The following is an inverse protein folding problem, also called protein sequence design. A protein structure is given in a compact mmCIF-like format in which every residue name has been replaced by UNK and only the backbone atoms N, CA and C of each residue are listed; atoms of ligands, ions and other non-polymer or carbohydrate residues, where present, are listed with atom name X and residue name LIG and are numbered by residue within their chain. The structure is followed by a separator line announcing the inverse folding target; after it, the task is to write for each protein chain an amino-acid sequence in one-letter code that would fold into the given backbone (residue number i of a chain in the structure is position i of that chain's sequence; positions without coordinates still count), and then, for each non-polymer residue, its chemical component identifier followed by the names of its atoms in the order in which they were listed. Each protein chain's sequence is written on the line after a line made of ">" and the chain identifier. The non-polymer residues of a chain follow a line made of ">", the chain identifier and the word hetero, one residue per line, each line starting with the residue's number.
data_IF_362782212253
#
_entry.id   IF_362782212253
#
_cell.length_a   1.000
_cell.length_b   1.000
_cell.length_c   1.000
_cell.angle_alpha   90.00
_cell.angle_beta   90.00
_cell.angle_gamma   90.00
#
_symmetry.space_group_name_H-M   'P 1'
#
loop_
_entity.id
_entity.type
_entity.pdbx_description
1 polymer ?
#
# COMPACT_ATOMS: atom_id res chain seq x y z
N UNK A 1 -1.82 -78.62 -9.10
CA UNK A 1 -2.53 -77.50 -8.12
C UNK A 1 -3.86 -76.54 -8.28
N UNK A 2 -4.76 -76.35 -8.54
CA UNK A 2 -6.11 -75.74 -9.09
C UNK A 2 -6.15 -74.41 -7.59
N UNK A 3 -6.27 -73.43 -7.71
CA UNK A 3 -7.39 -72.72 -7.04
C UNK A 3 -6.62 -71.04 -7.26
N UNK A 4 -7.00 -70.21 -7.69
CA UNK A 4 -7.81 -68.95 -7.27
C UNK A 4 -7.41 -68.15 -6.58
N UNK A 5 -6.96 -66.22 -6.63
CA UNK A 5 -7.12 -65.50 -6.14
C UNK A 5 -8.09 -65.10 -4.72
N UNK A 6 -7.75 -63.95 -4.03
CA UNK A 6 -8.33 -62.93 -3.67
C UNK A 6 -8.07 -61.51 -3.89
N UNK A 7 -8.78 -60.52 -5.00
CA UNK A 7 -8.47 -59.09 -4.89
C UNK A 7 -9.09 -58.41 -3.74
N UNK A 8 -8.58 -57.11 -3.51
CA UNK A 8 -8.98 -56.43 -2.73
C UNK A 8 -8.38 -56.35 -1.64
N UNK A 9 -7.34 -55.45 -1.03
CA UNK A 9 -6.98 -54.64 0.58
C UNK A 9 -6.28 -53.66 -0.25
N UNK A 10 -7.12 -52.32 -0.51
CA UNK A 10 -6.39 -50.98 -0.02
C UNK A 10 -5.51 -50.52 -1.06
N UNK A 11 -5.40 -49.83 -1.72
CA UNK A 11 -4.97 -47.95 -2.10
C UNK A 11 -4.64 -47.29 -0.55
N UNK A 12 -2.91 -46.68 -0.22
CA UNK A 12 -2.64 -46.63 0.82
C UNK A 12 -1.45 -47.41 1.11
N UNK A 13 -0.38 -47.06 0.17
CA UNK A 13 0.58 -45.37 1.03
C UNK A 13 1.09 -45.40 -0.35
N UNK A 14 1.16 -44.39 -1.51
CA UNK A 14 2.15 -43.22 -2.00
C UNK A 14 2.18 -41.90 -1.41
N UNK A 15 3.12 -41.74 -0.68
CA UNK A 15 3.92 -40.59 -0.11
C UNK A 15 5.13 -40.22 0.58
N UNK A 16 5.86 -41.15 -0.20
CA UNK A 16 7.45 -40.64 0.24
C UNK A 16 7.79 -39.04 -0.75
N UNK A 17 6.90 -37.81 0.25
CA UNK A 17 7.38 -36.71 -0.26
C UNK A 17 8.82 -36.50 0.45
N UNK A 18 9.64 -36.49 -0.47
CA UNK A 18 11.16 -36.09 -0.40
C UNK A 18 11.03 -34.38 0.10
N UNK A 19 11.64 -34.23 1.41
CA UNK A 19 11.62 -32.85 2.09
C UNK A 19 12.81 -32.60 1.70
N UNK A 20 12.97 -31.59 0.63
CA UNK A 20 13.99 -31.25 0.22
C UNK A 20 14.15 -29.83 0.97
N UNK A 21 14.78 -29.97 2.19
CA UNK A 21 14.91 -28.36 2.90
C UNK A 21 16.21 -27.79 2.42
N UNK A 22 16.12 -26.42 1.56
CA UNK A 22 16.87 -25.55 0.93
C UNK A 22 17.35 -24.89 2.35
N UNK A 23 18.19 -25.36 3.08
CA UNK A 23 19.35 -24.38 4.15
C UNK A 23 19.86 -23.61 3.46
N UNK A 24 18.63 -22.44 3.32
CA UNK A 24 19.33 -21.15 3.45
C UNK A 24 19.82 -20.74 4.78
N UNK A 25 20.69 -20.06 5.17
CA UNK A 25 20.69 -19.70 6.80
C UNK A 25 19.92 -18.75 7.10
N UNK A 26 18.42 -18.94 7.26
CA UNK A 26 17.67 -18.00 7.68
C UNK A 26 17.77 -17.83 9.06
N UNK A 27 17.92 -16.26 9.21
CA UNK A 27 17.94 -15.66 10.17
C UNK A 27 16.40 -16.36 11.71
N UNK A 28 16.89 -16.68 12.22
CA UNK A 28 15.63 -17.34 13.29
C UNK A 28 14.16 -15.93 13.67
N UNK A 29 14.78 -14.89 13.84
CA UNK A 29 14.02 -13.64 13.12
C UNK A 29 12.67 -14.02 12.40
N UNK A 30 13.23 -14.44 10.83
CA UNK A 30 12.62 -14.52 9.55
C UNK A 30 11.58 -15.69 9.72
N UNK A 31 11.64 -16.57 10.29
CA UNK A 31 11.19 -17.90 10.31
C UNK A 31 9.69 -17.52 10.65
N UNK A 32 8.63 -16.34 11.52
CA UNK A 32 7.31 -16.37 11.64
C UNK A 32 6.64 -15.83 10.17
N UNK A 33 7.71 -15.06 9.46
CA UNK A 33 7.08 -14.18 7.53
C UNK A 33 7.79 -15.04 6.77
N UNK A 34 8.62 -16.33 7.17
CA UNK A 34 8.39 -17.09 5.76
C UNK A 34 7.86 -18.41 6.07
N UNK A 35 6.77 -18.14 7.13
CA UNK A 35 5.97 -19.88 7.54
C UNK A 35 4.92 -19.93 6.96
N UNK A 36 4.53 -18.98 5.94
CA UNK A 36 3.25 -19.18 4.68
C UNK A 36 4.26 -20.12 3.45
N UNK A 37 3.39 -21.33 2.94
CA UNK A 37 3.83 -21.97 2.07
C UNK A 37 3.79 -21.23 0.52
N UNK A 38 4.57 -20.00 0.70
CA UNK A 38 4.62 -19.02 -0.70
C UNK A 38 3.49 -17.97 -0.65
N UNK A 39 2.89 -17.89 0.71
CA UNK A 39 2.16 -16.64 0.48
C UNK A 39 2.68 -15.24 0.88
N UNK A 40 2.37 -14.35 0.73
CA UNK A 40 2.85 -13.19 0.89
C UNK A 40 1.97 -12.22 1.50
N UNK A 41 2.95 -11.82 2.97
CA UNK A 41 2.77 -11.21 4.06
C UNK A 41 3.05 -9.69 3.91
N UNK A 42 2.04 -8.57 3.68
CA UNK A 42 2.65 -7.09 3.76
C UNK A 42 1.68 -6.36 4.76
N UNK A 43 2.17 -5.35 4.97
CA UNK A 43 1.55 -4.41 6.16
C UNK A 43 1.20 -2.94 5.26
N UNK A 44 0.53 -2.85 5.30
CA UNK A 44 -0.09 -1.22 4.97
C UNK A 44 -0.14 0.08 6.13
N UNK A 45 1.04 0.99 5.68
CA UNK A 45 1.29 1.63 6.61
C UNK A 45 -0.36 2.99 7.38
N UNK A 46 -1.30 2.12 7.47
CA UNK A 46 -2.25 3.19 7.40
C UNK A 46 -3.72 1.55 8.22
N UNK A 47 -4.05 1.90 9.07
CA UNK A 47 -5.35 1.41 9.61
C UNK A 47 -7.00 1.97 9.08
N UNK A 48 -6.90 2.72 7.98
CA UNK A 48 -7.88 2.85 7.14
C UNK A 48 -8.63 2.10 5.94
N UNK A 49 -9.80 1.56 6.48
CA UNK A 49 -10.25 0.26 5.42
C UNK A 49 -9.78 0.81 3.52
N UNK A 50 -10.27 2.22 3.56
CA UNK A 50 -10.16 2.42 2.17
C UNK A 50 -8.88 2.46 1.57
N UNK A 51 -8.02 2.59 2.44
CA UNK A 51 -6.28 2.33 1.82
C UNK A 51 -6.22 0.83 1.98
N UNK A 52 -6.27 0.39 3.05
CA UNK A 52 -6.26 -1.37 3.64
C UNK A 52 -7.10 -1.93 2.08
N UNK A 53 -8.58 -2.31 2.26
CA UNK A 53 -8.85 -2.85 1.69
C UNK A 53 -8.30 -2.61 -0.22
N UNK A 54 -7.85 -1.55 -0.35
CA UNK A 54 -7.78 -1.61 -1.60
C UNK A 54 -6.21 -2.54 -2.33
N UNK A 55 -5.57 -2.04 -1.24
CA UNK A 55 -3.83 -2.87 -1.32
C UNK A 55 -4.60 -3.86 -1.29
N UNK A 56 -5.09 -5.24 -0.31
CA UNK A 56 -5.47 -6.24 -0.39
C UNK A 56 -5.99 -6.84 -1.38
N UNK A 57 -7.02 -5.71 -2.04
CA UNK A 57 -7.68 -6.57 -3.20
C UNK A 57 -6.93 -6.69 -4.50
N UNK A 58 -5.71 -5.78 -4.54
CA UNK A 58 -5.06 -5.53 -5.79
C UNK A 58 -3.60 -6.45 -5.56
N UNK A 59 -3.23 -6.91 -4.36
CA UNK A 59 -2.21 -7.58 -4.26
C UNK A 59 -2.95 -9.32 -4.20
N UNK A 60 -3.68 -9.71 -3.63
CA UNK A 60 -4.67 -10.70 -3.71
C UNK A 60 -5.03 -11.20 -5.36
N UNK A 61 -5.68 -9.78 -6.08
CA UNK A 61 -5.79 -10.35 -7.17
C UNK A 61 -4.21 -10.70 -8.18
N UNK A 62 -3.16 -9.96 -8.25
CA UNK A 62 -1.81 -10.16 -8.38
C UNK A 62 -1.07 -11.61 -8.08
N UNK A 63 -1.53 -11.91 -6.95
CA UNK A 63 -0.67 -12.99 -5.87
C UNK A 63 -1.48 -14.21 -5.82
N UNK A 64 -2.77 -14.16 -5.81
CA UNK A 64 -3.57 -15.01 -5.17
C UNK A 64 -3.90 -15.19 -3.79
N UNK A 65 -2.39 -15.28 -3.23
CA UNK A 65 -2.54 -15.57 -1.65
C UNK A 65 -1.70 -14.68 -1.70
N UNK A 66 -1.86 -13.44 -0.65
CA UNK A 66 -1.90 -12.41 0.02
C UNK A 66 -2.56 -12.56 1.46
N UNK A 67 -1.52 -11.84 2.59
CA UNK A 67 -2.23 -11.71 3.61
C UNK A 67 -1.72 -10.02 3.61
N UNK A 68 -2.70 -9.37 4.15
CA UNK A 68 -2.50 -7.93 4.28
C UNK A 68 -3.29 -7.10 5.10
N UNK A 69 -2.33 -6.40 6.28
CA UNK A 69 -2.84 -6.21 7.64
C UNK A 69 -2.43 -4.54 7.72
N UNK A 70 -3.29 -3.90 8.04
CA UNK A 70 -3.16 -2.28 8.52
C UNK A 70 -2.63 -1.87 10.07
N UNK A 71 -1.12 -1.36 9.50
CA UNK A 71 -0.75 -0.47 11.01
C UNK A 71 -1.19 1.09 11.09
N UNK A 72 -1.39 1.51 11.99
CA UNK A 72 -1.59 3.11 11.78
C UNK A 72 -0.22 3.94 12.29
N UNK A 73 0.81 4.56 10.98
CA UNK A 73 1.64 4.99 10.92
C UNK A 73 1.45 6.63 10.96
N UNK A 74 2.57 7.40 10.97
CA UNK A 74 2.83 8.72 11.76
C UNK A 74 3.96 9.16 10.55
N UNK A 75 3.53 10.35 10.02
CA UNK A 75 4.61 11.34 9.58
C UNK A 75 4.48 12.49 10.02
N UNK A 76 5.91 13.36 9.87
CA UNK A 76 6.14 14.50 10.15
C UNK A 76 6.08 15.68 9.17
N UNK A 77 5.05 15.12 8.34
CA UNK A 77 4.70 15.92 6.73
C UNK A 77 3.06 16.52 7.29
N UNK A 78 2.92 17.59 6.71
CA UNK A 78 1.50 18.09 6.87
C UNK A 78 0.42 17.45 6.80
N UNK A 79 -0.49 17.72 7.13
CA UNK A 79 -2.03 17.49 6.69
C UNK A 79 -2.31 17.32 5.22
N UNK A 80 -2.04 18.02 4.41
CA UNK A 80 -1.85 18.24 2.84
C UNK A 80 -0.54 18.20 2.53
N UNK A 81 -0.09 17.65 2.20
CA UNK A 81 1.14 17.44 1.52
C UNK A 81 1.16 18.39 0.12
N UNK A 82 1.88 18.90 -0.01
CA UNK A 82 2.33 19.80 -1.09
C UNK A 82 3.58 19.53 -2.11
N UNK A 83 3.32 19.11 -2.96
CA UNK A 83 3.92 18.67 -4.45
C UNK A 83 4.81 17.19 -4.05
N UNK A 84 5.38 16.45 -5.05
CA UNK A 84 5.74 14.95 -4.98
C UNK A 84 6.53 14.83 -4.18
N UNK A 85 7.79 15.63 -3.60
CA UNK A 85 8.88 15.49 -2.63
C UNK A 85 8.44 15.15 -1.13
N UNK A 86 6.61 16.34 -0.92
CA UNK A 86 6.08 15.84 0.56
C UNK A 86 5.39 14.76 0.23
N UNK A 87 4.84 14.40 -0.62
CA UNK A 87 4.25 12.82 -0.42
C UNK A 87 4.78 11.85 -0.90
N UNK A 88 6.03 11.53 -1.33
CA UNK A 88 7.10 10.90 -1.25
C UNK A 88 7.81 10.68 0.18
N UNK A 89 7.67 12.02 0.36
CA UNK A 89 8.29 11.46 1.95
C UNK A 89 8.00 11.38 3.00
N UNK A 90 6.29 12.02 2.45
CA UNK A 90 5.06 11.94 3.84
C UNK A 90 4.89 9.73 4.19
N UNK A 91 4.92 9.09 2.77
CA UNK A 91 4.62 7.68 2.47
C UNK A 91 6.15 7.05 2.82
N UNK A 92 7.21 7.37 2.70
CA UNK A 92 8.42 6.75 3.12
C UNK A 92 8.59 6.74 4.93
N UNK A 93 8.28 7.84 5.55
CA UNK A 93 8.10 8.55 6.51
C UNK A 93 7.01 7.55 7.68
N UNK A 94 6.14 7.01 7.00
CA UNK A 94 4.98 6.35 7.78
C UNK A 94 5.71 4.67 7.71
N UNK A 95 6.20 4.17 6.57
CA UNK A 95 7.20 3.08 6.78
C UNK A 95 7.54 3.25 7.98
N UNK A 96 9.14 3.83 7.87
CA UNK A 96 10.13 4.20 8.44
C UNK A 96 9.76 3.93 10.04
N UNK A 97 8.31 4.84 10.17
CA UNK A 97 8.08 5.02 11.77
C UNK A 97 7.61 3.67 12.53
N UNK A 98 7.04 2.95 11.56
CA UNK A 98 6.75 1.37 12.24
C UNK A 98 7.73 0.34 12.21
N UNK A 99 8.65 0.46 11.48
CA UNK A 99 10.20 -0.20 11.78
C UNK A 99 10.79 0.32 12.96
N UNK A 100 10.76 1.79 13.11
CA UNK A 100 11.72 2.49 13.86
C UNK A 100 11.23 2.39 15.55
N UNK A 101 9.53 1.81 15.48
CA UNK A 101 8.95 1.71 17.07
C UNK A 101 8.73 -0.13 16.78
N UNK A 102 9.38 -0.50 16.12
CA UNK A 102 9.23 -2.37 15.93
C UNK A 102 7.68 -2.49 15.86
N UNK A 103 7.32 -1.96 15.23
CA UNK A 103 5.29 -2.66 15.14
C UNK A 103 5.51 -3.65 14.30
N UNK A 104 6.57 -3.34 12.84
CA UNK A 104 6.79 -4.36 11.68
C UNK A 104 8.27 -4.82 11.97
N UNK A 105 8.62 -5.29 11.20
CA UNK A 105 9.69 -6.27 11.35
C UNK A 105 10.60 -5.35 10.14
N UNK A 106 11.86 -5.04 10.23
CA UNK A 106 12.76 -4.58 9.51
C UNK A 106 13.08 -4.98 7.96
N UNK A 107 13.09 -6.28 8.03
CA UNK A 107 12.86 -7.04 6.99
C UNK A 107 11.24 -7.50 5.80
N UNK A 108 10.49 -6.95 6.79
CA UNK A 108 9.02 -7.09 5.70
C UNK A 108 8.37 -5.87 5.00
N UNK A 109 7.79 -6.42 4.05
CA UNK A 109 7.19 -5.72 2.81
C UNK A 109 6.08 -4.57 3.72
N UNK A 110 6.31 -3.30 3.07
CA UNK A 110 5.17 -2.76 3.21
C UNK A 110 4.76 -1.66 2.58
N UNK A 111 3.42 -1.20 2.44
CA UNK A 111 2.96 -0.80 1.13
C UNK A 111 2.29 0.42 2.49
N UNK A 112 2.72 2.27 1.49
CA UNK A 112 2.09 2.93 2.26
C UNK A 112 1.70 4.09 1.28
N UNK A 113 0.44 4.64 1.53
CA UNK A 113 0.05 5.41 0.56
C UNK A 113 -0.57 7.04 0.73
N UNK A 114 0.04 7.76 0.01
CA UNK A 114 0.19 8.93 0.76
C UNK A 114 -0.37 9.89 -0.32
N UNK A 115 -1.86 10.74 -0.05
CA UNK A 115 -1.91 11.82 -1.11
C UNK A 115 -1.43 13.10 -0.71
N UNK A 116 -1.29 13.95 -1.86
CA UNK A 116 -0.63 15.05 -1.92
C UNK A 116 -1.33 15.92 -2.82
N UNK A 117 -1.36 17.26 -3.00
CA UNK A 117 -1.60 18.22 -3.94
C UNK A 117 -0.38 18.94 -4.65
N UNK A 118 -0.73 19.03 -5.97
CA UNK A 118 0.49 19.45 -7.55
C UNK A 118 -0.24 20.22 -7.90
N UNK A 119 0.43 21.48 -8.72
CA UNK A 119 0.22 22.43 -9.68
C UNK A 119 0.94 21.74 -10.75
N UNK A 120 0.17 21.42 -12.09
CA UNK A 120 1.15 20.38 -12.99
C UNK A 120 0.82 21.24 -14.32
N UNK A 121 0.21 22.73 -14.08
CA UNK A 121 -0.01 23.70 -15.29
C UNK A 121 -0.12 24.61 -14.48
N UNK A 122 -0.01 26.26 -14.83
CA UNK A 122 -0.31 27.43 -14.56
C UNK A 122 -1.55 27.33 -14.01
N UNK A 123 -2.09 27.56 -12.69
CA UNK A 123 -3.24 28.16 -11.86
C UNK A 123 -4.02 26.43 -11.69
N UNK A 124 -3.71 25.10 -12.26
CA UNK A 124 -4.40 23.98 -12.27
C UNK A 124 -3.88 23.01 -11.36
N UNK A 125 -3.96 22.34 -10.59
CA UNK A 125 -4.07 21.94 -9.10
C UNK A 125 -4.41 20.28 -9.27
N UNK A 126 -3.91 19.53 -8.56
CA UNK A 126 -4.56 17.68 -8.34
C UNK A 126 -3.81 17.42 -7.43
N UNK A 127 -5.32 16.77 -7.12
CA UNK A 127 -4.76 15.21 -5.74
C UNK A 127 -4.01 14.08 -6.45
N UNK A 128 -2.75 13.78 -6.17
CA UNK A 128 -2.12 12.38 -6.13
C UNK A 128 -1.97 11.50 -5.35
N UNK A 129 -2.18 10.29 -5.61
CA UNK A 129 -1.84 9.33 -4.12
C UNK A 129 -0.80 8.68 -4.45
N UNK A 130 0.61 9.07 -3.87
CA UNK A 130 2.01 7.86 -3.62
C UNK A 130 1.29 7.06 -3.46
N UNK A 131 1.93 6.02 -3.94
CA UNK A 131 2.11 4.95 -3.25
C UNK A 131 3.64 4.01 -3.38
N UNK A 132 4.14 3.74 -2.35
CA UNK A 132 5.50 2.84 -2.00
C UNK A 132 4.85 1.98 -1.38
N UNK A 133 5.95 0.85 -2.49
CA UNK A 133 6.39 -0.52 -1.58
C UNK A 133 7.55 -0.34 -1.49
N UNK A 134 8.01 -0.92 0.18
CA UNK A 134 9.63 -1.32 0.58
C UNK A 134 9.73 -2.23 0.92
N UNK A 135 10.36 -3.33 0.19
CA UNK A 135 10.90 -4.36 0.69
C UNK A 135 12.60 -4.63 0.71
N UNK A 136 12.91 -4.30 2.46
CA UNK A 136 14.40 -4.42 2.28
C UNK A 136 14.78 -5.66 2.32
N UNK A 137 14.17 -7.31 2.18
CA UNK A 137 14.70 -8.21 1.97
C UNK A 137 15.25 -8.35 0.69
N UNK A 138 14.28 -7.86 -0.45
CA UNK A 138 15.14 -8.33 -1.35
C UNK A 138 15.73 -6.91 -2.03
N UNK A 139 15.23 -6.05 -1.42
CA UNK A 139 15.98 -4.91 -1.54
C UNK A 139 15.28 -4.51 -2.81
N UNK A 140 13.79 -4.42 -2.67
CA UNK A 140 12.72 -3.61 -3.94
C UNK A 140 12.33 -2.43 -3.34
N UNK A 141 12.32 -1.16 -3.69
CA UNK A 141 11.27 -0.04 -3.47
C UNK A 141 11.25 0.15 -4.71
N UNK A 142 9.84 0.41 -4.87
CA UNK A 142 8.71 0.84 -6.33
C UNK A 142 7.73 1.91 -5.88
N UNK A 143 7.21 2.69 -6.96
CA UNK A 143 6.84 4.36 -6.42
C UNK A 143 5.40 3.74 -7.65
N UNK A 144 4.20 4.30 -7.14
CA UNK A 144 3.38 4.32 -7.92
C UNK A 144 2.05 5.04 -7.72
N UNK A 145 1.77 6.06 -8.75
CA UNK A 145 0.76 6.76 -8.73
C UNK A 145 -0.61 6.78 -8.53
N UNK A 146 -1.61 7.09 -8.18
CA UNK A 146 -2.62 7.18 -8.99
C UNK A 146 -3.17 8.34 -10.13
N UNK A 147 -4.28 8.02 -10.96
CA UNK A 147 -4.57 8.79 -11.87
C UNK A 147 -4.90 10.40 -11.42
N UNK A 148 -4.01 11.65 -11.77
CA UNK A 148 -4.21 13.09 -11.03
C UNK A 148 -6.04 13.53 -11.11
N UNK A 149 -6.23 13.85 -10.14
CA UNK A 149 -7.50 14.46 -9.88
C UNK A 149 -7.72 15.94 -9.51
N UNK A 150 -8.57 16.59 -10.78
CA UNK A 150 -7.99 17.71 -10.84
C UNK A 150 -9.30 18.82 -9.74
N UNK A 151 -8.13 19.67 -8.60
CA UNK A 151 -9.03 20.79 -7.84
C UNK A 151 -8.82 21.59 -8.08
N UNK A 152 -10.47 22.55 -8.08
CA UNK A 152 -10.62 23.64 -8.41
C UNK A 152 -9.58 24.88 -7.62
N UNK A 153 -9.09 25.88 -8.15
CA UNK A 153 -8.29 26.55 -7.27
C UNK A 153 -8.79 27.39 -6.73
N UNK A 154 -9.55 27.75 -6.29
CA UNK A 154 -10.31 28.07 -5.30
C UNK A 154 -10.57 27.51 -4.11
N UNK A 155 -10.31 25.84 -3.73
CA UNK A 155 -10.34 25.29 -2.40
C UNK A 155 -8.96 25.22 -2.43
N UNK A 156 -7.95 25.04 -3.14
CA UNK A 156 -6.38 25.45 -2.35
C UNK A 156 -6.18 26.65 -2.13
N UNK A 157 -6.65 27.77 -2.71
CA UNK A 157 -6.42 29.09 -2.43
C UNK A 157 -6.83 29.08 -1.06
N UNK A 158 -8.35 28.69 -0.46
CA UNK A 158 -8.46 28.83 1.14
C UNK A 158 -7.64 27.57 1.83
N UNK A 159 -7.40 26.76 1.12
CA UNK A 159 -6.71 25.81 2.07
C UNK A 159 -5.13 26.95 2.34
N UNK A 160 -5.02 27.08 1.53
CA UNK A 160 -3.67 28.14 1.52
C UNK A 160 -3.93 29.26 2.59
N UNK A 161 -5.05 29.95 2.54
CA UNK A 161 -5.63 31.25 3.31
C UNK A 161 -5.73 30.70 4.84
N UNK A 162 -6.11 29.56 5.00
CA UNK A 162 -5.78 28.92 6.57
C UNK A 162 -4.95 28.05 6.96
N UNK A 163 -4.16 28.29 6.27
CA UNK A 163 -2.35 27.77 6.65
C UNK A 163 -1.72 28.76 7.51
N UNK A 164 -1.29 28.97 8.52
CA UNK A 164 -0.71 30.16 9.26
C UNK A 164 0.86 30.20 8.78
N UNK A 165 1.28 31.40 8.37
CA UNK A 165 2.37 31.93 8.12
C UNK A 165 3.72 31.34 9.18
N UNK A 166 3.58 30.99 9.93
CA UNK A 166 4.64 30.36 11.16
C UNK A 166 4.13 28.83 11.30
N UNK A 167 3.28 28.16 10.19
CA UNK A 167 2.60 26.84 10.69
C UNK A 167 4.52 25.61 10.55
N UNK A 168 4.66 25.27 11.58
CA UNK A 168 5.83 24.42 11.70
C UNK A 168 6.09 23.46 10.10
N UNK A 169 5.08 22.82 9.50
CA UNK A 169 5.38 21.79 8.41
C UNK A 169 4.83 22.49 7.27
N UNK A 170 5.15 24.18 7.35
CA UNK A 170 4.87 24.88 5.82
C UNK A 170 5.42 24.32 5.06
N UNK A 171 7.02 24.16 5.12
CA UNK A 171 7.83 23.72 4.40
C UNK A 171 7.53 22.06 3.40
N UNK A 172 6.69 21.71 3.82
CA UNK A 172 6.08 20.57 3.25
C UNK A 172 4.80 20.73 2.99
N UNK A 173 3.95 21.59 3.28
CA UNK A 173 2.36 21.68 2.64
C UNK A 173 1.35 22.35 3.52
N UNK A 174 0.26 22.19 3.53
CA UNK A 174 -1.00 22.99 4.26
C UNK A 174 -1.34 22.66 5.85
N UNK A 175 -2.02 22.89 6.03
CA UNK A 175 -2.43 22.62 8.01
C UNK A 175 -3.72 21.80 7.53
N UNK A 176 -4.42 22.44 6.50
CA UNK A 176 -6.07 22.14 6.27
C UNK A 176 -6.07 21.50 4.47
N UNK A 177 -6.87 20.34 4.18
CA UNK A 177 -6.82 19.70 3.61
C UNK A 177 -7.74 20.50 2.49
N UNK A 178 -7.60 20.21 1.20
CA UNK A 178 -8.68 19.85 0.32
C UNK A 178 -10.11 19.74 0.24
N UNK A 179 -10.08 17.90 0.80
CA UNK A 179 -11.14 17.71 1.06
C UNK A 179 -11.70 18.03 2.00
N UNK A 180 -10.92 18.72 3.30
CA UNK A 180 -11.84 19.64 4.75
C UNK A 180 -12.29 20.60 4.10
N UNK A 181 -11.78 21.45 3.24
CA UNK A 181 -12.30 22.67 2.76
C UNK A 181 -13.50 22.35 1.50
N UNK A 182 -13.85 21.00 0.85
CA UNK A 182 -14.44 20.64 -0.36
C UNK A 182 -15.61 20.43 0.49
N UNK A 183 -15.67 19.50 2.16
CA UNK A 183 -16.63 19.25 2.94
C UNK A 183 -17.49 20.66 3.18
N UNK A 184 -17.00 21.88 3.73
CA UNK A 184 -17.31 22.85 3.97
C UNK A 184 -18.30 23.97 2.75
N UNK A 185 -18.05 23.37 1.72
CA UNK A 185 -18.09 24.55 0.75
C UNK A 185 -19.20 23.63 -0.23
N UNK A 186 -19.30 22.10 -0.39
CA UNK A 186 -20.02 21.80 -1.04
C UNK A 186 -20.65 20.62 -0.05
N UNK A 187 -21.79 20.69 -0.48
CA UNK A 187 -23.43 19.68 0.24
C UNK A 187 -23.00 18.29 -0.34
N UNK A 188 -23.06 17.37 0.91
CA UNK A 188 -23.07 16.55 0.75
C UNK A 188 -21.52 15.61 0.08
N UNK A 189 -20.69 16.55 0.28
CA UNK A 189 -19.04 15.47 0.12
C UNK A 189 -18.85 15.52 1.21
N UNK A 190 -17.95 14.54 1.35
CA UNK A 190 -17.33 13.66 2.41
C UNK A 190 -16.04 14.00 2.04
N UNK A 191 -14.91 14.86 3.06
CA UNK A 191 -13.35 15.05 2.67
C UNK A 191 -12.76 13.81 2.52
N UNK A 192 -13.07 12.49 3.09
CA UNK A 192 -11.84 11.40 2.90
C UNK A 192 -12.44 10.51 1.34
N UNK A 193 -13.94 11.50 0.80
CA UNK A 193 -14.13 10.19 -0.39
C UNK A 193 -14.93 11.83 -1.49
N UNK A 194 -14.16 12.57 -1.43
CA UNK A 194 -14.66 13.83 -2.46
C UNK A 194 -14.80 13.76 -3.88
N UNK A 195 -13.55 12.90 -4.35
CA UNK A 195 -13.24 12.24 -5.19
C UNK A 195 -14.83 11.69 -6.31
N UNK A 196 -15.11 10.88 -5.26
CA UNK A 196 -16.56 10.67 -5.91
C UNK A 196 -17.71 11.39 -6.83
N UNK A 197 -18.05 12.35 -5.89
CA UNK A 197 -18.86 13.79 -6.23
C UNK A 197 -18.32 14.08 -7.40
N UNK A 198 -16.61 14.24 -7.27
CA UNK A 198 -16.47 15.00 -8.44
C UNK A 198 -15.96 14.43 -9.32
N UNK A 199 -15.57 12.93 -9.56
CA UNK A 199 -15.64 12.52 -10.83
C UNK A 199 -15.93 11.30 -10.90
N UNK A 200 -16.86 10.85 -10.13
CA UNK A 200 -17.33 9.63 -10.40
C UNK A 200 -16.73 8.03 -9.87
N UNK A 201 -15.33 8.64 -9.54
CA UNK A 201 -14.44 7.64 -8.74
C UNK A 201 -14.26 7.70 -7.61
N UNK A 202 -14.19 6.69 -6.85
CA UNK A 202 -13.93 6.63 -5.44
C UNK A 202 -12.49 7.05 -5.03
N UNK A 203 -12.11 7.47 -3.99
CA UNK A 203 -10.92 6.87 -3.59
C UNK A 203 -10.04 5.79 -3.52
N UNK A 204 -11.29 4.88 -3.21
CA UNK A 204 -10.80 3.14 -3.04
C UNK A 204 -10.32 2.78 -4.83
N UNK A 205 -11.13 3.03 -5.34
CA UNK A 205 -10.90 2.70 -6.62
C UNK A 205 -9.62 3.15 -7.38
N UNK A 206 -9.34 4.68 -6.73
CA UNK A 206 -8.10 4.85 -7.30
C UNK A 206 -6.81 4.24 -6.57
N UNK A 207 -7.02 4.10 -5.39
CA UNK A 207 -5.58 3.37 -5.26
C UNK A 207 -5.85 1.86 -5.27
N UNK A 208 -6.59 1.39 -5.16
CA UNK A 208 -7.00 -0.08 -6.66
C UNK A 208 -6.18 -0.22 -7.29
N UNK A 209 -6.39 0.78 -8.34
CA UNK A 209 -6.04 0.72 -9.88
C UNK A 209 -4.40 0.86 -9.17
N UNK A 210 -3.83 2.11 -8.77
CA UNK A 210 -2.60 2.02 -8.78
C UNK A 210 -1.72 0.88 -7.91
N UNK A 211 -2.45 0.55 -6.89
CA UNK A 211 -2.14 -0.74 -6.10
C UNK A 211 -2.03 -2.03 -6.96
N UNK A 212 -2.73 -1.96 -8.26
CA UNK A 212 -2.21 -3.18 -8.81
C UNK A 212 -1.12 -3.28 -9.73
N UNK A 213 -1.12 -1.80 -10.01
CA UNK A 213 0.11 -1.63 -11.21
C UNK A 213 1.27 -1.96 -10.10
N UNK A 214 0.94 -1.35 -9.33
CA UNK A 214 2.78 -1.76 -8.32
C UNK A 214 3.13 -3.03 -7.76
N UNK A 215 1.47 -3.53 -7.31
CA UNK A 215 2.02 -5.53 -7.12
C UNK A 215 2.11 -5.62 -8.36
N UNK A 216 1.64 -5.29 -9.69
CA UNK A 216 2.59 -6.07 -11.00
C UNK A 216 4.25 -6.00 -11.10
N UNK A 217 4.18 -4.62 -10.40
CA UNK A 217 5.88 -4.09 -11.19
C UNK A 217 6.12 -5.34 -9.87
N UNK A 218 5.76 -4.88 -8.75
CA UNK A 218 6.65 -6.07 -7.07
C UNK A 218 7.18 -7.55 -7.58
N UNK A 219 6.39 -8.19 -8.64
CA UNK A 219 5.68 -9.87 -8.88
C UNK A 219 7.08 -9.42 -9.46
N UNK A 220 7.08 -8.92 -10.95
CA UNK A 220 8.18 -8.52 -11.92
C UNK A 220 9.40 -8.78 -11.10
N UNK A 221 9.69 -7.99 -10.27
CA UNK A 221 11.15 -7.86 -9.33
C UNK A 221 11.50 -8.96 -8.40
N UNK A 222 10.49 -9.50 -7.50
CA UNK A 222 11.00 -10.46 -7.02
C UNK A 222 11.79 -11.82 -7.54
N UNK A 223 12.56 -12.56 -6.87
CA UNK A 223 13.03 -13.66 -7.48
C UNK A 223 11.90 -14.61 -8.29
N UNK A 224 12.06 -15.33 -9.35
CA UNK A 224 11.85 -16.60 -9.81
C UNK A 224 11.63 -17.48 -8.71
N UNK A 225 10.21 -18.02 -8.78
CA UNK A 225 10.13 -19.06 -7.48
C UNK A 225 10.54 -20.62 -8.72
N UNK A 226 11.94 -20.98 -8.32
CA UNK A 226 12.64 -22.07 -9.23
C UNK A 226 11.41 -23.32 -8.69
N UNK A 227 10.84 -23.89 -10.16
CA UNK A 227 9.62 -24.82 -9.94
C UNK A 227 10.57 -26.02 -9.29
#
# INVERSE_FOLDING_TARGET
>A
GVAENPVVKSVLDKTKHSVETMITTLDPGMVPYMKTGGELDIVVTSNKEVKVAAIRDAFQEVFGMAVVTGEAAQSNIAPQPVGYAAGLKGAQERIDSLRRTGIIHEKQPAVSVENFIEELLPDKWFDIGCLIIDDPFHGIHLEAFTQATPVPLQYVQQAKSLTPEDYSLRWSGLLVTVGEVLEKSIPNVNRTDWHAVLTGMSRRQMIYSAAKALAGMYKQHLPSRTV
#
